data_IF_266720191217
#
_entry.id   IF_266720191217
#
_cell.length_a   1.000
_cell.length_b   1.000
_cell.length_c   1.000
_cell.angle_alpha   90.00
_cell.angle_beta   90.00
_cell.angle_gamma   90.00
#
_symmetry.space_group_name_H-M   'P 1'
#
loop_
_entity.id
_entity.type
_entity.pdbx_description
1 polymer ?
#
# COMPACT_ATOMS: atom_id res chain seq x y z
N UNK A 1 22.65 -19.03 30.94
CA UNK A 1 21.59 -17.43 31.06
C UNK A 1 20.12 -17.78 31.21
N UNK A 2 20.45 -17.07 31.98
CA UNK A 2 18.73 -16.66 32.65
C UNK A 2 17.81 -16.43 32.09
N UNK A 3 16.55 -17.57 31.90
CA UNK A 3 15.14 -17.14 31.20
C UNK A 3 14.49 -15.64 31.21
N UNK A 4 14.23 -15.59 29.48
CA UNK A 4 14.08 -13.97 29.49
C UNK A 4 12.59 -14.26 29.81
N UNK A 5 12.38 -13.14 30.97
CA UNK A 5 11.03 -13.15 31.74
C UNK A 5 9.92 -12.16 30.84
N UNK A 6 8.81 -12.82 29.69
CA UNK A 6 8.54 -11.92 28.76
C UNK A 6 7.33 -11.04 29.53
N UNK A 7 7.50 -10.58 30.28
CA UNK A 7 6.17 -9.99 31.10
C UNK A 7 5.49 -9.35 30.06
N UNK A 8 3.89 -9.89 30.30
CA UNK A 8 2.82 -9.48 29.02
C UNK A 8 3.45 -9.99 27.34
N UNK A 9 3.13 -11.37 27.11
CA UNK A 9 3.02 -11.88 25.39
C UNK A 9 2.73 -10.85 24.71
N UNK A 10 1.50 -10.15 24.74
CA UNK A 10 0.56 -9.62 23.92
C UNK A 10 0.92 -7.70 23.62
N UNK A 11 1.55 -7.21 24.91
CA UNK A 11 2.30 -6.01 24.78
C UNK A 11 3.32 -6.24 23.48
N UNK A 12 4.53 -7.30 24.01
CA UNK A 12 5.33 -7.77 22.71
C UNK A 12 5.11 -7.93 22.00
N UNK A 13 4.19 -9.05 21.01
CA UNK A 13 3.67 -9.23 20.06
C UNK A 13 3.04 -7.77 19.25
N UNK A 14 2.61 -6.87 19.86
CA UNK A 14 2.40 -5.76 19.27
C UNK A 14 3.94 -4.82 19.07
N UNK A 15 4.63 -4.75 19.71
CA UNK A 15 6.07 -4.46 19.55
C UNK A 15 6.40 -4.81 18.56
N UNK A 16 6.21 -6.07 18.38
CA UNK A 16 6.89 -7.10 16.92
C UNK A 16 6.27 -6.61 15.40
N UNK A 17 4.45 -6.16 15.46
CA UNK A 17 3.86 -5.75 14.65
C UNK A 17 3.89 -4.92 13.97
N UNK A 18 5.00 -3.87 14.95
CA UNK A 18 4.78 -2.59 15.19
C UNK A 18 5.82 -2.25 14.20
N UNK A 19 7.15 -3.26 14.53
CA UNK A 19 8.45 -3.51 13.83
C UNK A 19 8.36 -4.25 12.59
N UNK A 20 7.90 -4.92 12.56
CA UNK A 20 7.83 -6.02 11.50
C UNK A 20 7.08 -4.60 10.40
N UNK A 21 5.81 -3.42 10.44
CA UNK A 21 5.28 -2.53 10.22
C UNK A 21 6.31 -2.16 9.35
N UNK A 22 7.09 -0.94 10.22
CA UNK A 22 8.57 0.12 9.60
C UNK A 22 9.19 -0.72 8.89
N UNK A 23 9.63 -1.94 9.20
CA UNK A 23 10.83 -2.93 8.67
C UNK A 23 9.91 -3.23 6.96
N UNK A 24 8.91 -3.10 6.90
CA UNK A 24 8.40 -3.32 5.19
C UNK A 24 8.30 -1.72 4.75
N UNK A 25 7.93 -0.67 5.55
CA UNK A 25 8.06 0.72 4.74
C UNK A 25 9.59 0.91 4.67
N UNK A 26 10.04 0.86 5.26
CA UNK A 26 12.44 0.75 5.46
C UNK A 26 12.12 0.17 4.31
N UNK A 27 12.04 -0.94 3.62
CA UNK A 27 12.12 -2.24 2.17
C UNK A 27 11.93 -1.21 1.25
N UNK A 28 10.13 -0.76 1.17
CA UNK A 28 9.71 0.59 -0.22
C UNK A 28 10.95 1.39 -0.29
N UNK A 29 11.06 2.36 1.11
CA UNK A 29 11.88 3.55 0.92
C UNK A 29 13.11 2.91 0.14
N UNK A 30 13.91 1.94 0.70
CA UNK A 30 15.26 1.58 0.36
C UNK A 30 15.17 1.20 -1.42
N UNK A 31 14.03 0.86 -1.61
CA UNK A 31 13.89 0.23 -2.84
C UNK A 31 13.61 1.25 -4.21
N UNK A 32 13.14 2.36 -3.55
CA UNK A 32 12.90 3.59 -4.46
C UNK A 32 13.92 3.90 -4.64
N UNK A 33 14.94 4.65 -3.64
CA UNK A 33 16.38 5.03 -3.41
C UNK A 33 16.71 4.55 -4.53
N UNK A 34 17.20 3.18 -4.48
CA UNK A 34 17.72 2.48 -5.49
C UNK A 34 17.12 2.27 -7.01
N UNK A 35 16.13 2.35 -7.03
CA UNK A 35 15.70 2.87 -8.72
C UNK A 35 16.17 4.49 -8.95
N UNK A 36 15.62 5.23 -8.20
CA UNK A 36 15.58 6.42 -8.53
C UNK A 36 17.21 6.91 -8.81
N UNK A 37 18.63 5.74 -7.83
CA UNK A 37 20.11 6.05 -8.26
C UNK A 37 19.94 4.84 -9.77
N UNK A 38 19.17 4.28 -9.88
CA UNK A 38 19.54 3.06 -11.39
C UNK A 38 20.18 2.16 -10.87
N UNK A 39 20.16 1.81 -9.85
CA UNK A 39 20.81 0.68 -9.14
C UNK A 39 19.77 -0.85 -9.92
N UNK A 40 18.77 -0.48 -9.53
CA UNK A 40 17.76 -1.75 -9.93
C UNK A 40 17.46 -2.56 -11.31
N UNK A 41 18.70 -1.82 -12.36
CA UNK A 41 18.32 -2.20 -13.78
C UNK A 41 16.65 -1.63 -14.02
N UNK A 42 16.60 -1.95 -15.61
CA UNK A 42 15.34 -1.58 -16.04
C UNK A 42 13.85 -2.23 -15.44
N UNK A 43 12.84 -1.16 -15.45
CA UNK A 43 11.61 -2.01 -15.19
C UNK A 43 11.36 -2.87 -13.98
N UNK A 44 10.11 -3.15 -14.16
CA UNK A 44 9.59 -4.06 -13.02
C UNK A 44 10.46 -5.17 -12.41
N UNK A 45 10.82 -6.01 -13.22
CA UNK A 45 11.69 -7.16 -13.44
C UNK A 45 12.74 -7.26 -12.95
N UNK A 46 13.68 -6.03 -13.18
CA UNK A 46 15.03 -5.60 -12.65
C UNK A 46 14.63 -5.08 -11.22
N UNK A 47 13.85 -4.20 -11.01
CA UNK A 47 13.69 -4.16 -9.50
C UNK A 47 13.39 -5.19 -8.78
N UNK A 48 12.62 -6.38 -9.13
CA UNK A 48 12.69 -7.29 -8.61
C UNK A 48 13.69 -8.31 -8.31
N UNK A 49 14.73 -8.24 -9.20
CA UNK A 49 15.86 -8.95 -9.41
C UNK A 49 17.29 -8.60 -8.39
N UNK A 50 16.67 -7.19 -7.95
CA UNK A 50 17.17 -6.12 -7.24
C UNK A 50 16.83 -6.80 -5.48
N UNK A 51 15.54 -6.89 -5.46
CA UNK A 51 15.03 -6.96 -4.40
C UNK A 51 15.55 -8.50 -3.63
N UNK A 52 15.49 -9.59 -4.50
CA UNK A 52 15.59 -10.88 -4.42
C UNK A 52 17.27 -10.92 -4.38
N UNK A 53 18.20 -9.90 -4.75
CA UNK A 53 19.26 -10.18 -4.25
C UNK A 53 19.78 -9.66 -2.89
N UNK A 54 18.94 -8.49 -2.74
CA UNK A 54 19.84 -7.95 -1.92
C UNK A 54 18.70 -8.00 -0.26
N UNK A 55 18.08 -8.98 -0.50
CA UNK A 55 16.73 -9.25 0.78
C UNK A 55 16.72 -10.84 0.64
N UNK A 56 17.47 -11.40 1.35
CA UNK A 56 16.93 -13.05 1.34
C UNK A 56 15.51 -13.44 1.63
N UNK A 57 15.24 -12.69 2.98
CA UNK A 57 14.30 -12.51 3.56
C UNK A 57 12.68 -12.59 2.12
N UNK A 58 12.66 -11.78 1.57
CA UNK A 58 11.83 -11.94 0.58
C UNK A 58 12.02 -13.12 -0.27
N UNK A 59 13.02 -14.04 -0.60
CA UNK A 59 13.01 -14.71 -1.74
C UNK A 59 11.52 -15.73 -1.31
N UNK A 60 11.19 -16.11 -0.60
CA UNK A 60 10.21 -17.14 0.10
C UNK A 60 9.01 -16.67 -0.30
N UNK A 61 8.88 -15.20 -0.50
CA UNK A 61 7.47 -14.38 -1.07
C UNK A 61 7.63 -12.71 -0.45
N UNK A 62 6.88 -11.83 -0.94
CA UNK A 62 6.80 -10.63 -0.22
C UNK A 62 7.45 -9.83 -1.09
N UNK A 63 8.02 -9.78 -1.91
CA UNK A 63 8.92 -8.92 -2.57
C UNK A 63 7.77 -8.27 -3.53
N UNK A 64 6.98 -8.98 -4.19
CA UNK A 64 6.21 -8.81 -5.39
C UNK A 64 5.15 -7.41 -4.52
N UNK A 65 5.13 -7.50 -3.39
CA UNK A 65 4.32 -6.04 -2.55
C UNK A 65 4.96 -5.42 -2.41
N UNK A 66 6.49 -4.86 -2.18
CA UNK A 66 7.73 -4.06 -1.57
C UNK A 66 7.91 -3.72 -3.56
N UNK A 67 7.74 -3.96 -4.27
CA UNK A 67 8.41 -3.55 -5.64
C UNK A 67 6.67 -2.92 -6.17
N UNK A 68 5.64 -3.04 -5.89
CA UNK A 68 4.29 -2.61 -6.08
C UNK A 68 4.07 -1.47 -5.93
N UNK A 69 4.52 -1.33 -4.40
CA UNK A 69 4.24 0.05 -3.93
C UNK A 69 5.71 0.77 -4.32
N UNK A 70 6.92 0.53 -3.94
CA UNK A 70 7.63 1.36 -4.37
C UNK A 70 7.30 1.51 -6.22
N UNK A 71 6.95 1.10 -6.92
CA UNK A 71 6.47 1.45 -7.96
C UNK A 71 5.15 2.53 -7.95
N UNK A 72 4.56 2.20 -7.18
CA UNK A 72 3.32 3.42 -7.18
C UNK A 72 3.52 4.91 -6.35
N UNK A 73 4.81 4.90 -6.28
CA UNK A 73 5.37 5.86 -5.87
C UNK A 73 6.02 6.78 -6.71
N UNK A 74 6.06 6.16 -8.22
CA UNK A 74 6.18 7.20 -9.51
C UNK A 74 5.25 8.15 -9.87
N UNK A 75 4.27 7.89 -9.09
CA UNK A 75 3.26 8.51 -9.50
C UNK A 75 2.53 9.54 -8.03
N UNK A 76 2.47 10.60 -8.80
CA UNK A 76 2.26 11.47 -7.61
C UNK A 76 0.99 11.55 -6.98
N UNK A 77 -0.58 10.67 -7.32
CA UNK A 77 -1.43 10.28 -6.85
C UNK A 77 -1.65 9.48 -5.92
N UNK A 78 -0.64 8.68 -5.43
CA UNK A 78 -0.41 7.79 -4.31
C UNK A 78 0.11 8.21 -3.32
N UNK A 79 0.23 9.84 -3.58
CA UNK A 79 1.45 10.24 -2.23
C UNK A 79 1.18 10.32 -1.20
N UNK A 80 0.10 10.34 -1.07
CA UNK A 80 -0.73 10.34 0.45
C UNK A 80 -0.63 8.60 1.12
N UNK A 81 -1.07 7.67 0.26
CA UNK A 81 -0.15 6.72 0.42
C UNK A 81 0.67 6.26 0.82
N UNK A 82 1.74 6.95 0.39
CA UNK A 82 3.39 6.36 0.42
C UNK A 82 3.59 7.22 1.76
N UNK A 83 3.16 8.23 2.09
CA UNK A 83 3.51 8.98 3.50
C UNK A 83 3.05 7.92 4.41
N UNK A 84 1.18 7.35 4.14
CA UNK A 84 0.98 6.15 5.38
C UNK A 84 1.30 5.16 5.10
N UNK A 85 2.13 4.88 4.37
CA UNK A 85 3.30 3.80 4.32
C UNK A 85 4.46 4.19 5.28
N UNK A 86 5.31 5.07 5.05
CA UNK A 86 6.47 5.38 5.32
C UNK A 86 6.40 5.57 7.18
N UNK A 87 5.35 6.05 7.69
CA UNK A 87 4.69 6.59 8.59
C UNK A 87 4.44 5.41 9.66
N UNK A 88 4.28 3.87 8.82
CA UNK A 88 3.87 2.43 9.18
C UNK A 88 2.50 2.68 9.68
N UNK A 89 1.76 3.40 8.99
CA UNK A 89 -0.10 3.50 9.47
C UNK A 89 -0.76 2.65 8.67
N UNK A 90 0.04 2.44 7.58
CA UNK A 90 -0.88 1.22 6.54
C UNK A 90 0.28 0.39 5.96
N UNK A 91 -0.74 -1.04 6.67
CA UNK A 91 0.78 -2.08 6.35
C UNK A 91 0.44 -2.91 4.52
N UNK A 92 2.15 -3.43 4.05
CA UNK A 92 2.01 -3.22 2.91
C UNK A 92 1.26 -4.16 2.17
N UNK A 93 0.68 -5.31 2.79
CA UNK A 93 -0.36 -5.90 2.01
C UNK A 93 -1.63 -5.02 1.68
N UNK A 94 -2.01 -4.23 2.81
CA UNK A 94 -3.18 -3.45 2.31
C UNK A 94 -3.31 -2.43 1.66
N UNK A 95 -1.87 -2.02 1.64
CA UNK A 95 -0.95 -0.76 0.44
C UNK A 95 -1.53 -1.05 -0.87
N UNK A 96 -0.69 -2.40 -0.97
CA UNK A 96 -1.12 -2.96 -2.44
C UNK A 96 -2.11 -3.35 -3.06
N UNK A 97 -3.42 -3.61 -1.84
CA UNK A 97 -4.59 -3.55 -2.38
C UNK A 97 -5.40 -2.10 -2.63
N UNK A 98 -4.80 -1.17 -1.89
CA UNK A 98 -5.33 0.56 -2.55
C UNK A 98 -4.88 0.59 -3.84
N UNK A 99 -3.61 0.23 -4.23
CA UNK A 99 -2.77 0.70 -5.45
C UNK A 99 -3.79 -0.34 -6.27
N UNK A 100 -4.24 -1.41 -6.12
CA UNK A 100 -4.69 -2.16 -7.14
C UNK A 100 -6.26 -1.71 -7.14
N UNK A 101 -7.17 -1.48 -6.09
CA UNK A 101 -8.39 -0.95 -6.26
C UNK A 101 -8.38 0.36 -6.86
N UNK A 102 -7.86 1.04 -6.35
CA UNK A 102 -7.46 2.88 -7.41
C UNK A 102 -7.47 2.42 -8.73
N UNK A 103 -6.50 1.77 -8.90
CA UNK A 103 -6.11 2.01 -10.81
C UNK A 103 -7.48 0.81 -11.31
N UNK A 104 -8.06 0.08 -10.94
CA UNK A 104 -9.19 -0.45 -11.43
C UNK A 104 -10.71 0.71 -11.14
N UNK A 105 -10.57 1.86 -10.41
CA UNK A 105 -11.31 2.36 -10.21
C UNK A 105 -11.12 3.76 -11.33
N UNK A 106 -9.78 4.01 -11.31
CA UNK A 106 -9.45 5.47 -12.17
C UNK A 106 -10.10 5.82 -13.20
N UNK A 107 -10.21 4.90 -14.23
CA UNK A 107 -10.44 5.02 -15.61
C UNK A 107 -12.14 5.20 -15.38
N UNK A 108 -12.70 4.79 -14.32
CA UNK A 108 -14.53 5.05 -14.29
C UNK A 108 -14.86 6.13 -13.72
N UNK A 109 -14.15 7.16 -12.75
CA UNK A 109 -14.26 7.97 -11.64
C UNK A 109 -14.71 9.62 -12.49
N UNK A 110 -15.71 10.16 -12.08
CA UNK A 110 -16.10 11.38 -12.39
C UNK A 110 -14.52 12.48 -12.51
N UNK A 111 -14.79 13.35 -13.26
CA UNK A 111 -13.42 14.58 -13.56
C UNK A 111 -13.52 14.52 -11.60
N UNK A 112 -12.60 15.16 -11.17
CA UNK A 112 -11.84 15.32 -10.00
C UNK A 112 -12.34 14.55 -8.85
N UNK A 113 -12.78 13.29 -9.19
CA UNK A 113 -13.32 12.25 -7.90
C UNK A 113 -12.13 11.42 -7.96
N UNK A 114 -10.55 11.76 -8.42
CA UNK A 114 -9.52 10.70 -8.03
C UNK A 114 -8.71 11.23 -6.43
N UNK A 115 -8.93 12.61 -6.30
CA UNK A 115 -8.39 12.57 -4.76
C UNK A 115 -9.29 12.33 -4.02
N UNK A 116 -10.10 12.54 -3.86
CA UNK A 116 -11.31 12.03 -2.87
C UNK A 116 -10.93 10.35 -2.45
N UNK A 117 -11.20 9.81 -3.45
CA UNK A 117 -11.53 8.09 -3.63
C UNK A 117 -10.06 7.53 -3.21
N UNK A 118 -8.78 8.22 -4.11
CA UNK A 118 -7.36 7.54 -2.90
C UNK A 118 -7.66 7.85 -1.65
N UNK A 119 -7.66 9.09 -0.79
CA UNK A 119 -8.10 9.63 0.18
C UNK A 119 -8.72 8.36 1.15
N UNK A 120 -9.68 8.06 0.87
CA UNK A 120 -11.04 7.31 1.62
C UNK A 120 -10.73 6.12 1.40
N UNK A 121 -9.65 5.15 0.29
CA UNK A 121 -8.88 4.00 0.13
C UNK A 121 -7.87 4.01 1.00
N UNK A 122 -6.70 5.32 1.54
CA UNK A 122 -5.92 5.44 2.68
C UNK A 122 -6.44 5.16 3.96
N UNK A 123 -7.49 6.22 4.57
CA UNK A 123 -8.45 6.01 5.57
C UNK A 123 -8.37 4.32 5.77
N UNK A 124 -9.69 4.11 5.07
CA UNK A 124 -9.83 2.64 5.32
C UNK A 124 -8.54 1.77 5.41
N UNK A 125 -7.52 1.77 4.95
CA UNK A 125 -6.20 0.75 4.96
C UNK A 125 -5.50 1.46 6.31
N UNK A 126 -5.68 2.28 6.86
CA UNK A 126 -5.15 2.35 8.11
C UNK A 126 -5.53 2.49 8.98
N UNK A 127 -6.91 1.88 9.08
CA UNK A 127 -8.15 1.43 10.10
C UNK A 127 -8.31 -0.68 9.70
N UNK A 128 -8.42 -0.72 8.89
CA UNK A 128 -8.61 -2.29 8.43
C UNK A 128 -7.76 -2.86 7.73
N UNK A 129 -8.32 -4.06 7.46
CA UNK A 129 -7.66 -5.19 6.29
C UNK A 129 -7.88 -5.20 4.85
N UNK A 130 -6.98 -5.55 4.22
CA UNK A 130 -7.52 -6.09 2.76
C UNK A 130 -8.81 -5.79 2.01
N UNK A 131 -9.79 -6.59 2.70
CA UNK A 131 -10.88 -7.29 2.35
C UNK A 131 -11.40 -5.72 2.58
N UNK A 132 -11.09 -4.72 3.68
CA UNK A 132 -12.25 -3.79 3.66
C UNK A 132 -12.29 -2.64 2.97
N UNK A 133 -10.86 -2.81 2.26
CA UNK A 133 -10.33 -1.71 1.37
C UNK A 133 -11.27 -2.16 0.28
N UNK A 134 -11.60 -3.03 -0.02
CA UNK A 134 -12.42 -4.11 -1.36
C UNK A 134 -13.60 -4.31 -1.53
N UNK A 135 -14.16 -3.94 -0.20
CA UNK A 135 -15.75 -3.67 0.29
C UNK A 135 -16.10 -2.12 0.49
N UNK A 136 -15.11 -1.19 0.63
CA UNK A 136 -15.33 0.24 0.26
C UNK A 136 -15.27 0.98 -0.93
N UNK A 137 -14.59 0.04 -2.10
CA UNK A 137 -14.44 -0.23 -3.47
C UNK A 137 -15.51 -0.29 -4.27
N UNK A 138 -16.88 -0.78 -3.60
CA UNK A 138 -17.69 -1.36 -3.63
C UNK A 138 -19.17 -0.54 -3.26
N UNK A 139 -18.76 0.58 -2.25
CA UNK A 139 -19.50 0.62 -1.27
C UNK A 139 -20.38 1.85 -2.13
N UNK A 140 -21.72 2.25 -1.91
CA UNK A 140 -22.65 3.57 -2.80
C UNK A 140 -21.82 4.31 -2.62
N UNK A 141 -21.33 4.93 -1.83
CA UNK A 141 -20.16 6.68 -2.31
C UNK A 141 -19.43 6.60 -3.39
N UNK A 142 -18.51 5.26 -3.71
CA UNK A 142 -17.83 5.33 -4.80
C UNK A 142 -18.87 4.85 -6.07
N UNK A 143 -20.27 4.50 -5.94
CA UNK A 143 -21.10 4.18 -7.33
C UNK A 143 -21.33 5.96 -7.68
N UNK A 144 -21.32 6.54 -6.74
CA UNK A 144 -22.24 7.71 -7.03
C UNK A 144 -21.04 8.82 -7.62
N UNK A 145 -19.60 8.24 -7.23
CA UNK A 145 -18.15 8.84 -7.87
C UNK A 145 -17.67 8.53 -9.46
N UNK A 146 -18.40 7.36 -9.52
CA UNK A 146 -18.08 6.51 -11.00
C UNK A 146 -19.41 7.23 -12.09
N UNK A 147 -20.66 7.95 -11.70
CA UNK A 147 -21.67 8.04 -12.71
C UNK A 147 -22.40 9.29 -11.73
N UNK A 148 -22.19 10.33 -12.06
CA UNK A 148 -22.80 11.32 -11.79
C UNK A 148 -24.25 12.01 -13.05
N UNK A 149 -23.86 10.95 -14.09
CA UNK A 149 -24.57 11.33 -15.53
C UNK A 149 -26.17 10.34 -14.75
N UNK A 150 -25.92 9.48 -14.28
CA UNK A 150 -27.16 8.36 -14.10
C UNK A 150 -28.02 8.94 -13.27
N UNK A 151 -27.63 10.06 -12.38
CA UNK A 151 -28.60 10.68 -10.96
C UNK A 151 -29.21 12.08 -11.80
N UNK A 152 -28.85 12.51 -12.90
CA UNK A 152 -29.57 13.71 -13.87
C UNK A 152 -30.42 12.99 -14.29
N UNK A 153 -30.38 12.15 -14.74
CA UNK A 153 -31.71 11.65 -15.79
C UNK A 153 -33.24 11.33 -14.96
N UNK A 154 -32.43 11.10 -13.55
CA UNK A 154 -33.42 9.93 -12.26
C UNK A 154 -34.67 11.49 -12.16
N UNK A 155 -34.61 12.68 -12.26
CA UNK A 155 -35.23 14.01 -11.75
C UNK A 155 -36.23 14.29 -13.10
#
# INVERSE_FOLDING_TARGET
MPPVSWSCPRFVHGLLDELALRADAARVAVVREAADRGETGPGRTGVHAWVLHWSTSLRAGGSARVVRVAEAALDDRFAGLLAAVTDARVPLPTATVVVEEFERLSHRLAPGAEGPVIDGLVEVASLGRPKDVRAWGTSSWVHRAVAPSLLADAR
#
